data_IF_012245593158
#
_entry.id   IF_012245593158
#
_cell.length_a   1.000
_cell.length_b   1.000
_cell.length_c   1.000
_cell.angle_alpha   90.00
_cell.angle_beta   90.00
_cell.angle_gamma   90.00
#
_symmetry.space_group_name_H-M   'P 1'
#
loop_
_entity.id
_entity.type
_entity.pdbx_description
1 polymer ?
#
# COMPACT_ATOMS: atom_id res chain seq x y z
N UNK A 1 -42.53 4.10 -0.29
CA UNK A 1 -41.84 3.34 0.48
C UNK A 1 -42.48 2.05 -0.63
N UNK A 2 -41.65 1.24 -1.18
CA UNK A 2 -41.95 -0.22 -1.62
C UNK A 2 -40.42 -0.61 -1.78
N UNK A 3 -40.51 -1.79 -0.59
CA UNK A 3 -39.79 -2.81 0.07
C UNK A 3 -39.51 -4.32 -1.41
N UNK A 4 -38.40 -3.57 -1.39
CA UNK A 4 -38.31 -5.17 -2.80
C UNK A 4 -37.05 -6.07 -1.82
N UNK A 5 -37.79 -6.99 -1.18
CA UNK A 5 -36.88 -8.44 -1.11
C UNK A 5 -37.11 -9.07 -1.91
N UNK A 6 -35.83 -9.74 -2.48
CA UNK A 6 -35.53 -10.82 -3.08
C UNK A 6 -34.52 -11.56 -2.53
N UNK A 7 -34.64 -12.27 -1.88
CA UNK A 7 -33.29 -12.49 -1.80
C UNK A 7 -33.07 -14.48 -2.12
N UNK A 8 -32.55 -14.45 -2.97
CA UNK A 8 -31.93 -16.12 -3.47
C UNK A 8 -31.32 -16.21 -4.98
N UNK A 9 -29.93 -15.80 -4.77
CA UNK A 9 -28.71 -16.33 -5.39
C UNK A 9 -27.82 -16.08 -5.07
N UNK A 10 -27.04 -15.57 -4.33
CA UNK A 10 -25.93 -16.17 -3.77
C UNK A 10 -25.52 -17.10 -2.74
N UNK A 11 -25.65 -18.52 -3.30
CA UNK A 11 -25.26 -19.95 -3.12
C UNK A 11 -23.47 -19.07 -4.10
N UNK A 12 -22.41 -19.00 -3.52
CA UNK A 12 -21.48 -19.53 -4.43
C UNK A 12 -20.34 -19.18 -2.93
N UNK A 13 -19.80 -20.85 -2.95
CA UNK A 13 -18.44 -20.98 -2.48
C UNK A 13 -18.49 -20.86 -0.76
N UNK A 14 -18.92 -21.55 0.05
CA UNK A 14 -18.32 -22.22 0.84
C UNK A 14 -16.79 -22.23 1.10
N UNK A 15 -16.39 -21.49 2.05
CA UNK A 15 -14.84 -21.91 2.66
C UNK A 15 -13.72 -20.90 2.49
N UNK A 16 -13.75 -20.05 1.89
CA UNK A 16 -12.62 -18.73 2.03
C UNK A 16 -13.27 -17.37 2.58
N UNK A 17 -12.54 -16.57 3.78
CA UNK A 17 -13.40 -15.13 4.06
C UNK A 17 -12.48 -14.82 3.23
N UNK A 18 -12.95 -14.34 2.12
CA UNK A 18 -12.08 -13.21 1.50
C UNK A 18 -12.18 -11.87 2.39
N UNK A 19 -10.82 -11.44 2.74
CA UNK A 19 -10.75 -10.00 2.94
C UNK A 19 -10.34 -9.28 1.81
N UNK A 20 -11.40 -8.45 1.81
CA UNK A 20 -11.62 -7.58 0.63
C UNK A 20 -9.90 -6.45 0.68
N UNK A 21 -9.37 -6.62 -0.39
CA UNK A 21 -8.38 -6.05 -1.14
C UNK A 21 -8.83 -4.88 -2.13
N UNK A 22 -8.42 -3.55 -1.55
CA UNK A 22 -8.40 -2.49 -2.63
C UNK A 22 -7.02 -1.85 -3.16
N UNK A 23 -6.64 -2.00 -3.61
CA UNK A 23 -5.54 -1.04 -4.52
C UNK A 23 -5.54 0.19 -4.72
N UNK A 24 -4.93 1.03 -3.84
CA UNK A 24 -5.29 2.51 -4.17
C UNK A 24 -4.44 3.01 -5.49
N UNK A 25 -4.11 2.25 -6.15
CA UNK A 25 -2.95 2.75 -7.24
C UNK A 25 -3.80 2.69 -8.14
N UNK A 26 -5.02 1.75 -8.24
CA UNK A 26 -6.68 1.88 -9.28
C UNK A 26 -7.00 2.79 -9.21
N UNK A 27 -7.51 3.11 -7.50
CA UNK A 27 -8.28 4.60 -7.49
C UNK A 27 -6.84 5.86 -7.36
N UNK A 28 -5.66 6.18 -7.42
CA UNK A 28 -5.09 7.35 -8.37
C UNK A 28 -5.49 7.35 -9.61
N UNK A 29 -5.38 6.20 -10.24
CA UNK A 29 -5.59 6.46 -11.84
C UNK A 29 -6.70 6.84 -11.85
N UNK A 30 -7.87 6.60 -11.52
CA UNK A 30 -9.43 7.16 -11.45
C UNK A 30 -9.09 8.31 -11.25
N UNK A 31 -8.94 8.95 -9.96
CA UNK A 31 -8.59 10.30 -10.16
C UNK A 31 -7.48 11.14 -10.80
N UNK A 32 -6.78 10.57 -11.60
CA UNK A 32 -6.16 11.18 -12.50
C UNK A 32 -6.71 11.28 -14.06
N UNK A 33 -7.89 10.41 -14.10
CA UNK A 33 -8.10 10.54 -15.25
C UNK A 33 -9.15 11.25 -15.32
N UNK A 34 -10.05 11.21 -14.28
CA UNK A 34 -11.38 11.73 -14.16
C UNK A 34 -12.03 12.70 -13.62
N UNK A 35 -10.86 13.43 -12.38
CA UNK A 35 -10.76 14.55 -11.97
C UNK A 35 -9.76 15.29 -11.94
N UNK A 36 -9.06 15.53 -13.01
CA UNK A 36 -7.73 15.96 -12.89
C UNK A 36 -7.30 17.83 -11.91
N UNK A 37 -8.74 17.84 -11.94
CA UNK A 37 -8.71 19.18 -10.55
C UNK A 37 -8.09 19.20 -9.65
N UNK A 38 -8.13 17.84 -9.18
CA UNK A 38 -7.52 17.45 -7.54
C UNK A 38 -6.13 17.59 -7.14
N UNK A 39 -5.68 17.73 -8.34
CA UNK A 39 -4.01 17.53 -8.82
C UNK A 39 -3.44 16.16 -8.42
N UNK A 40 -4.34 15.34 -8.09
CA UNK A 40 -3.81 14.21 -8.20
C UNK A 40 -3.02 13.49 -9.20
N UNK A 41 -1.61 13.28 -9.71
CA UNK A 41 -0.82 13.18 -10.86
C UNK A 41 0.21 12.46 -10.74
N UNK A 42 0.55 11.31 -11.13
CA UNK A 42 1.87 10.38 -10.86
C UNK A 42 2.49 10.94 -12.20
N UNK A 43 1.95 11.39 -12.73
CA UNK A 43 2.95 11.81 -14.51
C UNK A 43 3.16 13.18 -14.82
N UNK A 44 2.79 14.21 -13.43
CA UNK A 44 3.40 15.19 -13.19
C UNK A 44 5.03 16.40 -13.80
N UNK A 45 5.64 15.27 -14.18
CA UNK A 45 7.51 15.43 -14.42
C UNK A 45 7.64 15.59 -13.29
N UNK A 46 7.17 15.85 -11.94
CA UNK A 46 7.99 15.32 -11.03
C UNK A 46 9.13 14.69 -10.83
N UNK A 47 9.82 14.80 -9.80
CA UNK A 47 11.38 13.92 -9.01
C UNK A 47 9.73 12.56 -8.59
N UNK A 48 10.67 11.24 -8.33
CA UNK A 48 9.98 10.34 -7.83
C UNK A 48 9.77 10.68 -6.58
N UNK A 49 10.38 11.29 -5.96
CA UNK A 49 10.10 11.74 -4.63
C UNK A 49 9.26 12.69 -3.86
N UNK A 50 9.01 13.75 -4.79
CA UNK A 50 8.26 14.74 -4.98
C UNK A 50 6.82 14.45 -5.27
N UNK A 51 6.56 13.63 -6.03
CA UNK A 51 5.02 12.64 -6.58
C UNK A 51 5.20 12.19 -5.59
N UNK A 52 5.51 11.23 -4.73
CA UNK A 52 5.41 10.54 -3.15
C UNK A 52 4.87 11.24 -2.27
N UNK A 53 5.70 12.22 -1.87
CA UNK A 53 4.80 13.73 -1.06
C UNK A 53 3.54 14.21 -1.55
N UNK A 54 3.55 14.26 -2.98
CA UNK A 54 2.38 14.50 -3.81
C UNK A 54 1.04 13.78 -3.49
N UNK A 55 1.39 12.85 -3.94
CA UNK A 55 0.54 11.94 -3.54
C UNK A 55 -0.06 11.35 -2.15
N UNK A 56 0.89 11.10 -1.81
CA UNK A 56 0.35 10.78 -0.27
C UNK A 56 -0.13 12.01 0.39
N UNK A 57 0.10 13.36 0.33
CA UNK A 57 -0.36 14.60 1.24
C UNK A 57 -1.87 14.55 0.46
N UNK A 58 -2.05 13.92 -0.24
CA UNK A 58 -3.93 14.04 -1.36
C UNK A 58 -4.07 12.68 -0.74
N UNK A 59 -4.04 11.31 -1.27
CA UNK A 59 -4.35 10.47 -0.44
C UNK A 59 -4.78 10.08 0.97
N UNK A 60 -3.63 10.54 1.79
CA UNK A 60 -4.33 10.28 3.28
C UNK A 60 -5.67 11.32 3.78
N UNK A 61 -5.86 12.14 3.58
CA UNK A 61 -7.05 12.67 3.62
C UNK A 61 -8.04 11.98 3.22
N UNK A 62 -7.86 11.39 1.94
CA UNK A 62 -9.23 10.53 0.96
C UNK A 62 -9.07 9.12 1.92
N UNK A 63 -8.31 8.87 2.18
CA UNK A 63 -7.90 7.44 2.90
C UNK A 63 -8.79 7.91 4.33
N UNK A 64 -8.47 8.60 5.05
CA UNK A 64 -9.19 9.04 6.83
C UNK A 64 -10.65 9.23 5.67
N UNK A 65 -11.30 10.11 4.87
CA UNK A 65 -12.69 10.38 4.66
C UNK A 65 -13.16 9.09 4.18
N UNK A 66 -12.22 7.71 4.10
CA UNK A 66 -13.06 6.59 3.51
C UNK A 66 -13.42 5.45 5.00
N UNK A 67 -12.05 5.84 6.00
CA UNK A 67 -12.41 4.67 7.24
C UNK A 67 -13.73 5.90 8.06
N UNK A 68 -13.86 7.18 7.87
CA UNK A 68 -14.62 7.80 8.88
C UNK A 68 -16.56 7.56 8.04
N UNK A 69 -16.20 7.28 6.77
CA UNK A 69 -17.45 6.60 6.19
C UNK A 69 -18.38 5.76 7.27
N UNK A 70 -17.83 4.95 7.57
CA UNK A 70 -18.29 3.54 8.82
C UNK A 70 -18.72 2.21 7.67
N UNK A 71 -18.91 2.96 6.23
CA UNK A 71 -19.21 1.65 5.98
C UNK A 71 -18.02 -0.26 6.19
N UNK A 72 -16.55 0.44 6.48
CA UNK A 72 -16.00 -0.35 6.28
C UNK A 72 -15.50 -1.21 7.61
N UNK A 73 -16.09 -0.36 8.58
CA UNK A 73 -15.72 -0.92 10.55
C UNK A 73 -16.90 -2.32 10.16
N UNK A 74 -17.95 -2.53 9.62
CA UNK A 74 -19.16 -3.46 9.80
C UNK A 74 -18.58 -4.59 8.98
N UNK A 75 -17.79 -4.59 8.04
CA UNK A 75 -17.23 -5.88 7.29
C UNK A 75 -16.04 -7.21 8.33
N UNK A 76 -16.53 -8.13 7.89
CA UNK A 76 -15.52 -9.23 8.33
C UNK A 76 -15.87 -10.58 7.57
N UNK A 77 -14.16 -10.99 7.08
CA UNK A 77 -13.36 -10.08 7.35
C UNK A 77 -12.98 -8.53 7.05
N UNK A 78 -11.95 -7.95 8.19
CA UNK A 78 -11.84 -6.74 7.50
C UNK A 78 -11.35 -6.10 6.12
N UNK A 79 -11.09 -5.40 5.91
CA UNK A 79 -10.25 -4.68 5.12
C UNK A 79 -9.15 -4.53 4.64
N UNK A 80 -7.99 -4.66 3.90
CA UNK A 80 -6.81 -4.08 3.19
C UNK A 80 -6.89 -3.18 2.18
N UNK A 81 -6.21 -1.60 2.48
CA UNK A 81 -5.86 -1.18 1.58
C UNK A 81 -4.31 -1.06 0.97
N UNK A 82 -4.22 -1.25 0.28
CA UNK A 82 -2.59 -1.39 -0.29
C UNK A 82 -2.53 -0.18 -1.30
N UNK A 83 -1.28 0.63 -0.67
CA UNK A 83 -1.00 2.05 -1.12
C UNK A 83 0.50 1.96 -1.48
N UNK A 84 0.96 2.15 -2.57
CA UNK A 84 2.43 2.31 -2.62
C UNK A 84 3.10 3.70 -2.05
N UNK A 85 2.05 4.78 -2.22
CA UNK A 85 2.26 6.40 -2.00
C UNK A 85 2.15 7.02 -0.56
N UNK A 86 1.93 6.51 0.39
CA UNK A 86 1.60 7.00 1.86
C UNK A 86 2.79 7.21 2.60
N UNK A 87 3.03 8.58 2.85
CA UNK A 87 3.98 8.42 4.03
C UNK A 87 3.73 8.07 5.12
N UNK A 88 4.58 7.90 6.38
CA UNK A 88 4.52 7.89 7.45
C UNK A 88 4.16 8.97 8.03
N UNK A 89 4.74 10.41 8.06
CA UNK A 89 4.47 11.87 8.29
C UNK A 89 2.57 12.03 7.33
N UNK A 90 2.20 11.56 6.42
CA UNK A 90 0.79 11.97 6.33
C UNK A 90 -0.07 10.98 7.48
N UNK A 91 0.33 9.70 7.21
CA UNK A 91 -0.72 8.60 7.63
C UNK A 91 -0.62 9.48 9.58
N UNK A 92 0.62 9.96 9.80
CA UNK A 92 0.49 10.12 11.21
C UNK A 92 -0.18 11.81 11.35
N UNK A 93 -0.33 12.67 10.27
CA UNK A 93 -1.35 13.22 10.12
C UNK A 93 -2.85 13.66 10.18
N UNK A 94 -2.71 12.55 9.25
CA UNK A 94 -4.18 12.36 8.59
C UNK A 94 -4.79 11.08 9.26
N UNK A 95 -4.37 10.18 9.28
CA UNK A 95 -5.11 8.86 9.30
C UNK A 95 -4.89 8.36 10.88
N UNK A 96 -3.82 8.80 11.82
CA UNK A 96 -3.97 8.08 12.88
C UNK A 96 -4.72 8.09 14.13
N UNK A 97 -4.81 7.20 14.57
CA UNK A 97 -6.42 7.01 15.66
C UNK A 97 -7.59 6.69 15.00
N UNK A 98 -7.97 6.17 13.44
CA UNK A 98 -8.79 5.79 12.75
C UNK A 98 -8.89 4.05 13.61
N UNK A 99 -9.68 3.69 13.32
CA UNK A 99 -9.99 2.01 13.40
C UNK A 99 -9.40 1.48 12.43
N UNK A 100 -7.70 1.69 12.22
CA UNK A 100 -6.93 0.66 11.19
C UNK A 100 -5.49 0.56 11.87
N UNK A 101 -4.97 -0.58 11.14
CA UNK A 101 -3.90 -0.72 11.87
C UNK A 101 -3.16 -0.29 10.04
N UNK A 102 -1.33 -0.04 10.54
CA UNK A 102 -1.00 0.26 9.25
C UNK A 102 0.47 -0.51 9.37
N UNK A 103 1.29 -0.78 8.19
CA UNK A 103 2.37 -1.47 8.47
C UNK A 103 3.31 -0.96 6.54
N UNK A 104 4.42 -0.85 7.57
CA UNK A 104 5.67 -0.47 5.63
C UNK A 104 6.41 -1.83 5.75
N UNK A 105 6.72 -2.26 4.61
CA UNK A 105 7.20 -2.95 3.60
C UNK A 105 8.23 -2.12 2.97
N UNK A 106 8.98 -2.34 3.22
CA UNK A 106 10.64 -1.26 2.24
C UNK A 106 11.78 -2.41 1.96
N UNK A 107 12.29 -1.68 1.22
CA UNK A 107 13.80 -2.25 0.64
C UNK A 107 15.06 -1.19 0.83
N UNK A 108 15.31 -1.26 2.25
CA UNK A 108 15.93 0.06 2.50
C UNK A 108 17.68 -0.53 2.74
N UNK A 109 17.56 -1.77 3.17
CA UNK A 109 18.76 -2.19 3.45
C UNK A 109 19.77 -2.80 1.84
N UNK A 110 19.66 -1.99 1.06
CA UNK A 110 20.14 -2.81 0.06
C UNK A 110 20.79 -1.45 -1.01
N UNK A 111 21.34 -1.19 -2.01
CA UNK A 111 22.04 -0.30 -2.64
C UNK A 111 21.00 -0.90 -4.22
N UNK A 112 20.96 0.22 -4.94
CA UNK A 112 20.02 0.43 -5.80
C UNK A 112 20.78 -0.85 -7.38
N UNK A 113 22.27 -1.31 -7.24
CA UNK A 113 22.13 -2.63 -8.12
C UNK A 113 21.87 -3.17 -7.77
N UNK A 114 21.87 -3.42 -6.04
CA UNK A 114 21.32 -4.95 -5.49
C UNK A 114 19.75 -5.03 -5.22
N UNK A 115 19.21 -3.65 -5.77
CA UNK A 115 17.85 -4.13 -5.80
C UNK A 115 17.30 -4.03 -7.11
N UNK A 116 18.33 -3.81 -8.61
CA UNK A 116 17.77 -4.08 -9.50
C UNK A 116 17.94 -5.79 -9.61
N UNK A 117 19.33 -5.86 -8.84
CA UNK A 117 19.75 -7.55 -9.43
C UNK A 117 18.42 -8.13 -8.92
N UNK A 118 18.16 -8.02 -7.63
CA UNK A 118 16.58 -8.69 -7.07
C UNK A 118 15.51 -8.59 -7.78
N UNK A 119 15.31 -7.41 -8.49
CA UNK A 119 14.03 -7.42 -9.18
C UNK A 119 14.38 -8.27 -10.41
N UNK A 120 15.72 -8.60 -11.44
CA UNK A 120 15.59 -9.17 -12.24
C UNK A 120 15.32 -10.78 -12.00
N UNK A 121 15.77 -11.07 -10.62
CA UNK A 121 16.15 -12.16 -10.40
C UNK A 121 14.23 -12.83 -10.19
N UNK A 122 13.37 -12.07 -9.69
CA UNK A 122 11.91 -12.44 -9.24
C UNK A 122 10.97 -11.73 -10.10
N UNK A 123 10.99 -10.36 -11.01
CA UNK A 123 10.36 -10.28 -12.04
C UNK A 123 9.96 -11.45 -12.75
N UNK A 124 8.54 -11.59 -13.30
CA UNK A 124 8.16 -12.87 -14.02
C UNK A 124 7.49 -12.45 -14.85
N UNK A 125 6.78 -12.84 -15.96
CA UNK A 125 6.09 -12.47 -17.46
C UNK A 125 4.56 -11.49 -16.51
N UNK A 126 4.28 -12.02 -15.63
CA UNK A 126 3.47 -11.69 -15.10
C UNK A 126 2.83 -9.82 -14.29
N UNK A 127 4.46 -9.73 -13.59
CA UNK A 127 4.57 -8.22 -13.39
C UNK A 127 5.05 -7.47 -14.20
N UNK A 128 4.28 -6.29 -14.27
CA UNK A 128 4.88 -5.70 -15.47
C UNK A 128 5.75 -4.39 -15.92
N UNK A 129 6.52 -4.88 -14.81
CA UNK A 129 8.43 -4.38 -15.40
C UNK A 129 9.04 -5.67 -15.57
N UNK A 130 8.55 -6.87 -16.01
CA UNK A 130 9.47 -7.79 -16.53
C UNK A 130 9.86 -7.29 -17.97
N UNK A 131 9.05 -6.15 -18.72
CA UNK A 131 9.36 -6.27 -20.14
C UNK A 131 10.23 -4.91 -20.27
N UNK A 132 10.16 -3.94 -19.21
CA UNK A 132 11.22 -2.59 -19.05
C UNK A 132 13.12 -3.08 -19.65
N UNK A 133 12.66 -1.97 -19.73
CA UNK A 133 14.51 -2.13 -20.11
C UNK A 133 15.27 -1.86 -18.85
N UNK A 134 16.71 -1.96 -19.00
CA UNK A 134 17.54 -2.31 -17.94
C UNK A 134 17.57 -1.31 -17.32
N UNK A 135 17.97 0.22 -18.57
CA UNK A 135 17.75 1.46 -17.85
C UNK A 135 16.61 1.90 -17.11
N UNK A 136 15.62 1.63 -17.65
CA UNK A 136 14.35 1.43 -16.58
C UNK A 136 14.24 1.26 -15.15
N UNK A 137 14.74 -0.08 -15.07
CA UNK A 137 14.67 -0.45 -14.08
C UNK A 137 15.58 -0.21 -13.47
N UNK A 138 16.74 0.21 -13.39
CA UNK A 138 18.32 0.87 -13.06
C UNK A 138 17.06 2.51 -12.02
N UNK A 139 16.94 3.08 -13.10
CA UNK A 139 16.51 4.39 -12.44
C UNK A 139 15.59 4.13 -11.36
N UNK A 140 14.38 3.17 -12.00
CA UNK A 140 13.36 2.82 -10.18
C UNK A 140 13.89 2.56 -9.34
N UNK A 141 15.05 1.27 -9.38
CA UNK A 141 15.59 0.94 -8.27
C UNK A 141 16.50 1.76 -7.41
N UNK A 142 16.92 2.93 -7.69
CA UNK A 142 17.73 4.54 -7.51
C UNK A 142 16.20 4.85 -6.32
N UNK A 143 15.35 4.99 -7.44
CA UNK A 143 14.19 6.01 -6.44
C UNK A 143 13.48 5.30 -5.36
N UNK A 144 13.34 3.54 -5.81
CA UNK A 144 12.71 2.65 -4.45
C UNK A 144 13.58 2.73 -3.45
N UNK A 145 14.73 2.66 -3.04
CA UNK A 145 15.75 2.80 -2.27
C UNK A 145 15.66 3.81 -1.58
N UNK A 146 15.76 5.01 -2.75
CA UNK A 146 15.69 6.29 -1.81
C UNK A 146 14.60 6.74 -0.81
N UNK A 147 13.57 6.17 -1.36
CA UNK A 147 12.22 6.32 -0.86
C UNK A 147 11.83 5.70 0.48
N UNK A 148 13.07 4.33 0.41
CA UNK A 148 12.54 3.30 1.51
C UNK A 148 13.44 3.49 2.50
N UNK A 149 14.56 4.45 2.37
CA UNK A 149 15.40 4.69 3.48
C UNK A 149 15.07 5.86 3.49
N UNK A 150 13.32 7.06 2.92
CA UNK A 150 13.09 8.05 3.71
C UNK A 150 11.94 7.45 4.67
N UNK A 151 10.92 6.72 4.01
CA UNK A 151 9.86 6.24 4.61
C UNK A 151 10.31 5.48 6.16
N UNK A 152 11.38 4.77 6.22
CA UNK A 152 12.69 3.93 7.63
C UNK A 152 12.63 4.98 8.16
N UNK A 153 13.26 6.31 7.81
CA UNK A 153 13.66 7.19 8.93
C UNK A 153 12.30 7.92 9.75
N UNK A 154 11.49 8.02 9.04
CA UNK A 154 9.93 8.42 9.10
C UNK A 154 9.41 7.71 10.17
N UNK A 155 9.24 6.39 9.68
CA UNK A 155 8.65 5.24 11.13
C UNK A 155 9.77 4.90 12.23
N UNK A 156 10.53 5.33 12.00
CA UNK A 156 11.91 5.06 13.20
C UNK A 156 11.54 6.52 14.40
N UNK A 157 11.19 7.68 13.44
CA UNK A 157 10.60 9.07 13.89
C UNK A 157 9.14 9.20 14.93
N UNK A 158 8.31 8.30 14.17
CA UNK A 158 6.64 8.30 14.67
C UNK A 158 6.94 6.87 15.74
N UNK A 159 7.86 6.23 15.10
CA UNK A 159 7.40 4.61 16.23
C UNK A 159 6.76 3.55 15.12
N UNK A 160 6.66 3.62 14.16
CA UNK A 160 5.79 2.81 13.27
C UNK A 160 6.61 1.85 12.58
N UNK A 161 5.31 0.34 12.53
CA UNK A 161 6.26 -0.61 12.62
C UNK A 161 6.51 -0.48 10.90
N UNK A 162 7.96 -1.39 10.44
CA UNK A 162 8.10 -1.67 9.14
C UNK A 162 8.64 -2.82 8.83
N UNK A 163 9.15 -3.45 7.99
CA UNK A 163 9.59 -4.91 7.63
C UNK A 163 10.37 -4.56 6.10
N UNK A 164 11.74 -4.80 6.80
CA UNK A 164 12.69 -4.54 5.89
C UNK A 164 12.37 -5.95 4.93
N UNK A 165 12.28 -6.10 3.89
CA UNK A 165 12.24 -6.90 2.67
C UNK A 165 12.96 -7.63 1.39
N UNK A 166 14.11 -6.45 1.58
CA UNK A 166 15.11 -6.67 0.05
C UNK A 166 16.28 -8.23 0.63
N UNK A 167 15.79 -8.73 1.46
CA UNK A 167 16.27 -9.82 1.97
C UNK A 167 15.50 -10.94 3.54
N UNK A 168 15.66 -12.23 3.43
CA UNK A 168 14.81 -12.98 3.81
C UNK A 168 13.29 -12.94 3.87
N UNK A 169 12.81 -12.38 2.81
CA UNK A 169 11.37 -12.03 2.42
C UNK A 169 10.66 -12.63 3.16
N UNK A 170 10.75 -14.39 2.69
CA UNK A 170 9.70 -15.27 3.60
C UNK A 170 9.39 -15.24 5.00
N UNK A 171 11.30 -14.52 5.96
CA UNK A 171 11.36 -15.27 6.69
C UNK A 171 10.89 -13.97 7.72
N UNK A 172 10.55 -12.79 6.92
CA UNK A 172 9.99 -11.58 7.37
C UNK A 172 8.73 -10.97 7.13
N UNK A 173 8.14 -11.97 6.24
CA UNK A 173 6.53 -12.06 6.28
C UNK A 173 6.23 -12.92 7.50
N UNK A 174 6.56 -14.46 7.03
CA UNK A 174 5.96 -15.47 8.65
C UNK A 174 6.43 -14.66 9.99
N UNK A 175 7.28 -13.65 10.35
CA UNK A 175 7.14 -12.67 11.60
C UNK A 175 6.20 -11.77 11.32
N UNK A 176 5.68 -10.80 10.48
CA UNK A 176 5.15 -10.55 10.20
C UNK A 176 3.24 -11.03 10.79
N UNK A 177 3.20 -12.06 9.85
CA UNK A 177 2.20 -12.89 9.97
C UNK A 177 1.71 -13.23 11.81
N UNK A 178 3.01 -13.98 11.90
CA UNK A 178 2.89 -14.15 13.29
C UNK A 178 2.84 -13.25 14.46
N UNK A 179 2.96 -12.05 14.24
CA UNK A 179 2.63 -10.87 15.05
C UNK A 179 1.33 -10.37 15.20
N UNK A 180 0.77 -10.14 13.92
CA UNK A 180 -0.43 -10.14 13.52
C UNK A 180 -1.21 -11.33 14.26
N UNK A 181 -1.24 -12.28 14.38
CA UNK A 181 -2.05 -13.98 15.08
C UNK A 181 -2.04 -13.40 16.67
N UNK A 182 -0.47 -12.99 17.60
CA UNK A 182 -0.35 -12.77 18.90
C UNK A 182 -0.98 -11.26 18.81
N UNK A 183 -1.41 -10.61 18.35
CA UNK A 183 -2.41 -9.61 18.72
C UNK A 183 -3.91 -9.86 18.55
N UNK A 184 -4.17 -10.91 17.63
CA UNK A 184 -5.47 -11.33 17.76
C UNK A 184 -5.49 -12.16 18.47
N UNK A 185 -5.16 -12.63 19.74
CA UNK A 185 -5.16 -13.52 20.54
C UNK A 185 -5.77 -12.89 21.59
N UNK A 186 -5.20 -11.81 21.73
CA UNK A 186 -4.65 -10.95 23.39
C UNK A 186 -6.12 -10.28 23.47
N UNK A 187 -7.08 -9.87 22.36
CA UNK A 187 -8.50 -9.60 22.40
C UNK A 187 -9.64 -10.41 23.02
#
# INVERSE_FOLDING_TARGET
MQVFQEPEKAQFLTGWQRIMGISMDSIIAGFEKCFPETGVNTYSGLSSMDTLRLISGKMAPFIRAMLESGEYNEFKPGMVLDIYQLLPEDYMKYIHGADCEIFYFITSDVTPEERFAIQKKYDTEKDYTFYKSDEELQEGAVYIVEQSIYIKEQCQKYGLPYFETAKDRERIFCRFLQNLNLKSNTL
#
